data_IF_125472970510
#
_entry.id   IF_125472970510
#
_cell.length_a   1.000
_cell.length_b   1.000
_cell.length_c   1.000
_cell.angle_alpha   90.00
_cell.angle_beta   90.00
_cell.angle_gamma   90.00
#
_symmetry.space_group_name_H-M   'P 1'
#
loop_
_entity.id
_entity.type
_entity.pdbx_description
1 polymer ?
#
# COMPACT_ATOMS: atom_id res chain seq x y z
N UNK A 1 68.96 39.69 -43.81
CA UNK A 1 68.12 39.36 -42.73
C UNK A 1 66.35 39.19 -42.99
N UNK A 2 66.23 37.94 -43.02
CA UNK A 2 64.84 37.07 -43.25
C UNK A 2 63.41 37.86 -42.87
N UNK A 3 62.43 37.72 -43.20
CA UNK A 3 61.74 36.66 -43.87
C UNK A 3 60.46 36.76 -44.19
N UNK A 4 60.52 36.12 -45.02
CA UNK A 4 58.88 35.05 -45.98
C UNK A 4 57.39 35.91 -45.05
N UNK A 5 56.58 36.01 -46.23
CA UNK A 5 55.30 36.24 -46.14
C UNK A 5 54.24 35.54 -47.23
N UNK A 6 54.36 34.29 -46.90
CA UNK A 6 52.80 33.70 -47.92
C UNK A 6 51.57 33.91 -47.36
N UNK A 7 50.04 34.05 -47.42
CA UNK A 7 49.56 33.34 -48.55
C UNK A 7 48.48 33.12 -48.21
N UNK A 8 47.48 33.83 -48.83
CA UNK A 8 46.15 33.29 -49.20
C UNK A 8 44.86 32.47 -48.31
N UNK A 9 43.62 32.99 -48.17
CA UNK A 9 42.33 32.60 -47.34
C UNK A 9 41.22 33.22 -46.86
N UNK A 10 40.12 32.52 -47.88
CA UNK A 10 39.15 33.52 -47.67
C UNK A 10 37.95 32.83 -46.43
N UNK A 11 37.17 33.83 -45.76
CA UNK A 11 36.50 33.14 -44.57
C UNK A 11 34.97 33.56 -44.53
N UNK A 12 34.31 33.32 -45.72
CA UNK A 12 32.96 33.86 -46.26
C UNK A 12 32.28 32.45 -46.25
N UNK A 13 31.71 31.94 -44.98
CA UNK A 13 30.53 31.19 -44.50
C UNK A 13 30.29 30.64 -43.31
N UNK A 14 30.59 31.60 -41.99
CA UNK A 14 30.21 31.25 -40.91
C UNK A 14 28.84 32.14 -40.36
N UNK A 15 28.56 33.17 -41.04
CA UNK A 15 27.09 33.39 -40.48
C UNK A 15 25.38 32.98 -40.89
N UNK A 16 25.75 32.00 -42.05
CA UNK A 16 24.53 31.52 -42.16
C UNK A 16 24.40 30.14 -41.33
N UNK A 17 25.47 29.44 -41.13
CA UNK A 17 25.06 28.17 -40.46
C UNK A 17 24.56 28.48 -39.16
N UNK A 18 24.78 29.63 -38.04
CA UNK A 18 24.56 29.91 -36.87
C UNK A 18 23.34 30.04 -36.93
N UNK A 19 22.63 31.02 -37.67
CA UNK A 19 21.07 30.93 -37.90
C UNK A 19 20.39 29.53 -38.08
N UNK A 20 20.71 28.90 -39.07
CA UNK A 20 20.15 27.86 -38.98
C UNK A 20 19.96 26.59 -37.90
N UNK A 21 21.30 26.56 -37.30
CA UNK A 21 21.11 25.90 -36.09
C UNK A 21 20.56 26.24 -34.62
N UNK A 22 20.05 28.33 -34.73
CA UNK A 22 19.53 28.68 -33.59
C UNK A 22 18.21 28.16 -34.52
N UNK A 23 17.60 28.45 -35.54
CA UNK A 23 16.27 27.52 -36.10
C UNK A 23 15.90 26.56 -35.53
N UNK A 24 16.69 25.53 -36.19
CA UNK A 24 16.96 24.02 -35.36
C UNK A 24 16.59 23.62 -33.49
N UNK A 25 17.20 24.37 -33.03
CA UNK A 25 17.14 24.09 -32.07
C UNK A 25 15.96 25.05 -31.07
N UNK A 26 15.57 25.79 -31.67
CA UNK A 26 13.91 26.81 -31.26
C UNK A 26 12.60 25.64 -31.71
N UNK A 27 13.07 24.59 -32.41
CA UNK A 27 11.86 24.11 -33.13
C UNK A 27 12.23 22.77 -32.31
N UNK A 28 13.45 22.28 -31.62
CA UNK A 28 13.20 21.13 -30.88
C UNK A 28 12.56 21.58 -29.41
N UNK A 29 13.25 22.46 -29.12
CA UNK A 29 12.49 23.13 -27.84
C UNK A 29 10.90 23.47 -27.94
N UNK A 30 10.50 23.65 -29.24
CA UNK A 30 8.63 24.08 -29.10
C UNK A 30 8.19 22.63 -29.21
N UNK A 31 8.58 22.12 -29.69
CA UNK A 31 8.12 20.31 -29.80
C UNK A 31 8.08 19.34 -28.44
N UNK A 32 9.20 19.83 -27.63
CA UNK A 32 8.81 19.68 -26.30
C UNK A 32 8.10 19.75 -25.48
N UNK A 33 7.50 21.45 -25.66
CA UNK A 33 6.59 21.77 -24.96
C UNK A 33 5.69 21.74 -24.92
N UNK A 34 5.05 21.12 -26.02
CA UNK A 34 3.83 20.21 -26.49
C UNK A 34 3.20 18.63 -25.98
N UNK A 35 4.23 17.95 -25.11
CA UNK A 35 4.09 16.97 -24.59
C UNK A 35 3.44 17.14 -23.19
N UNK A 36 2.47 17.91 -23.07
CA UNK A 36 1.57 18.20 -21.59
C UNK A 36 0.77 17.11 -21.91
N UNK A 37 1.21 15.84 -21.66
CA UNK A 37 -0.01 14.52 -21.23
C UNK A 37 -0.50 15.21 -20.09
N UNK A 38 -1.71 15.67 -20.78
CA UNK A 38 -2.96 15.79 -19.57
C UNK A 38 -3.56 14.22 -19.16
N UNK A 39 -2.85 13.97 -17.92
CA UNK A 39 -3.61 12.75 -17.69
C UNK A 39 -5.10 13.16 -17.24
N UNK A 40 -5.75 12.27 -18.03
CA UNK A 40 -7.46 12.42 -17.93
C UNK A 40 -8.00 12.25 -16.14
N UNK A 41 -9.07 13.11 -16.04
CA UNK A 41 -9.33 13.19 -14.56
C UNK A 41 -9.08 11.11 -14.19
N UNK A 42 -9.47 11.23 -13.14
CA UNK A 42 -9.23 9.50 -12.85
C UNK A 42 -10.70 9.69 -12.19
N UNK A 43 -11.92 9.30 -13.25
CA UNK A 43 -12.90 8.95 -12.43
C UNK A 43 -12.93 7.86 -11.77
N UNK A 44 -12.24 8.29 -10.50
CA UNK A 44 -12.50 7.88 -9.16
C UNK A 44 -14.06 6.49 -9.16
N UNK A 45 -14.27 5.79 -9.34
CA UNK A 45 -15.41 5.03 -9.05
C UNK A 45 -15.66 4.72 -7.32
N UNK A 46 -16.48 5.41 -6.52
CA UNK A 46 -15.98 5.68 -5.36
C UNK A 46 -16.89 4.51 -4.41
N UNK A 47 -17.28 3.50 -5.72
CA UNK A 47 -18.23 2.70 -5.28
C UNK A 47 -17.20 1.18 -4.91
N UNK A 48 -16.07 0.71 -5.40
CA UNK A 48 -15.33 -0.13 -5.71
C UNK A 48 -15.05 -0.64 -4.46
N UNK A 49 -14.74 0.05 -2.87
CA UNK A 49 -15.18 -0.18 -1.63
C UNK A 49 -16.04 -0.21 -0.92
N UNK A 50 -17.18 -1.40 -0.93
CA UNK A 50 -18.18 -1.08 0.30
C UNK A 50 -17.62 -2.13 1.33
N UNK A 51 -17.26 -1.40 2.97
CA UNK A 51 -16.77 -2.86 3.35
C UNK A 51 -17.25 -2.70 4.82
N UNK A 52 -16.77 -3.52 5.40
CA UNK A 52 -17.01 -3.56 6.73
C UNK A 52 -16.44 -4.64 7.49
N UNK A 53 -15.75 -4.40 9.05
CA UNK A 53 -15.09 -4.69 9.71
C UNK A 53 -15.86 -6.13 10.70
N UNK A 54 -14.87 -7.12 10.14
CA UNK A 54 -15.16 -8.46 11.02
C UNK A 54 -13.89 -8.57 12.11
N UNK A 55 -14.37 -8.28 13.23
CA UNK A 55 -13.43 -8.48 14.44
C UNK A 55 -13.68 -8.97 15.73
N UNK A 56 -12.48 -9.19 16.46
CA UNK A 56 -12.55 -9.35 18.08
C UNK A 56 -13.70 -8.14 18.48
N UNK A 57 -13.82 -8.80 19.53
CA UNK A 57 -14.96 -7.85 20.54
C UNK A 57 -14.13 -6.97 21.52
N UNK A 58 -14.36 -6.22 21.46
CA UNK A 58 -13.43 -4.89 22.39
C UNK A 58 -12.38 -4.07 21.58
N UNK A 59 -11.38 -3.83 22.58
CA UNK A 59 -10.54 -3.18 21.51
C UNK A 59 -9.80 -3.38 20.48
N UNK A 60 -8.98 -2.66 19.96
CA UNK A 60 -7.97 -3.25 18.45
C UNK A 60 -6.90 -3.19 19.21
N UNK A 61 -6.29 -3.27 20.58
CA UNK A 61 -4.84 -3.08 21.38
C UNK A 61 -5.34 -4.87 22.11
N UNK A 62 -4.02 -5.93 21.63
CA UNK A 62 -4.26 -6.73 21.53
C UNK A 62 -2.88 -7.54 21.92
N UNK A 63 -2.74 -8.33 22.83
CA UNK A 63 -1.34 -9.25 23.78
C UNK A 63 -1.20 -10.51 23.43
N UNK A 64 -2.50 -10.73 22.58
CA UNK A 64 -2.76 -12.19 23.00
C UNK A 64 -2.68 -12.69 20.80
N UNK A 65 -3.28 -13.84 20.27
CA UNK A 65 -3.78 -14.31 19.04
C UNK A 65 -5.41 -13.73 19.03
N UNK A 66 -5.70 -12.88 17.94
CA UNK A 66 -6.66 -12.24 17.40
C UNK A 66 -7.66 -13.37 17.05
N UNK A 67 -8.66 -13.16 17.45
CA UNK A 67 -10.14 -14.25 17.08
C UNK A 67 -11.26 -13.21 16.67
N UNK A 68 -11.64 -13.22 15.51
CA UNK A 68 -12.80 -12.76 15.68
C UNK A 68 -13.95 -13.01 16.18
N UNK A 69 -14.41 -12.42 16.05
CA UNK A 69 -16.09 -12.69 16.47
C UNK A 69 -17.09 -13.80 15.90
N UNK A 70 -17.49 -15.03 16.73
CA UNK A 70 -17.83 -16.31 15.76
C UNK A 70 -17.13 -16.87 15.63
N UNK A 71 -15.85 -17.11 15.39
CA UNK A 71 -14.74 -18.09 15.66
C UNK A 71 -14.19 -18.76 16.94
N UNK A 72 -13.70 -19.58 16.68
CA UNK A 72 -13.14 -20.30 18.05
C UNK A 72 -11.86 -20.51 17.56
N UNK A 73 -10.35 -20.32 18.43
CA UNK A 73 -9.45 -21.10 18.12
C UNK A 73 -8.94 -22.19 17.94
N UNK A 74 -9.76 -23.10 18.20
CA UNK A 74 -9.92 -24.49 17.92
C UNK A 74 -11.07 -25.11 16.70
N UNK A 75 -11.15 -24.16 16.06
CA UNK A 75 -11.93 -24.07 14.59
C UNK A 75 -10.64 -24.34 13.79
N UNK A 76 -11.09 -25.63 12.91
CA UNK A 76 -10.05 -26.09 11.74
C UNK A 76 -10.55 -24.95 10.70
N UNK A 77 -9.27 -24.84 9.52
CA UNK A 77 -9.59 -23.98 8.21
C UNK A 77 -10.84 -24.02 7.80
N UNK A 78 -10.86 -25.41 7.46
CA UNK A 78 -12.86 -25.26 6.56
C UNK A 78 -13.71 -24.81 7.54
N UNK A 79 -13.78 -25.33 8.97
CA UNK A 79 -14.81 -24.66 9.81
C UNK A 79 -14.54 -23.17 9.61
N UNK A 80 -13.77 -22.01 9.87
CA UNK A 80 -13.35 -20.62 10.02
C UNK A 80 -13.87 -20.95 8.09
N UNK A 81 -13.58 -21.11 7.36
CA UNK A 81 -14.29 -20.86 5.94
C UNK A 81 -16.07 -21.33 5.87
N UNK A 82 -16.35 -21.81 6.36
CA UNK A 82 -18.10 -22.16 6.66
C UNK A 82 -18.46 -21.29 6.99
N UNK A 83 -18.36 -20.83 8.32
CA UNK A 83 -18.60 -19.83 9.18
C UNK A 83 -18.39 -18.62 8.71
N UNK A 84 -17.45 -18.33 7.70
CA UNK A 84 -16.90 -17.04 6.86
C UNK A 84 -17.72 -16.61 5.92
N UNK A 85 -18.24 -17.96 5.24
CA UNK A 85 -18.79 -17.51 4.03
C UNK A 85 -20.50 -17.65 4.32
N UNK A 86 -21.44 -18.18 5.74
CA UNK A 86 -22.29 -17.43 5.78
C UNK A 86 -22.25 -15.90 6.23
N UNK A 87 -21.33 -15.69 6.81
CA UNK A 87 -21.55 -14.47 7.70
C UNK A 87 -21.10 -13.33 6.41
N UNK A 88 -20.50 -13.75 5.22
CA UNK A 88 -20.13 -13.00 4.00
C UNK A 88 -21.05 -12.94 3.40
N UNK A 89 -22.16 -14.05 3.11
CA UNK A 89 -23.40 -14.29 2.28
C UNK A 89 -24.55 -12.81 3.17
N UNK A 90 -24.27 -13.23 4.20
CA UNK A 90 -25.39 -12.14 5.39
C UNK A 90 -24.80 -10.79 4.48
N UNK A 91 -23.90 -10.23 4.97
CA UNK A 91 -23.51 -8.96 4.32
C UNK A 91 -23.45 -8.68 3.03
N UNK A 92 -23.27 -9.49 2.45
CA UNK A 92 -23.23 -9.29 0.69
C UNK A 92 -25.31 -8.62 0.68
N UNK A 93 -25.77 -9.84 1.35
CA UNK A 93 -27.48 -9.71 0.92
C UNK A 93 -28.03 -8.85 1.60
N UNK A 94 -27.87 -8.57 2.83
CA UNK A 94 -28.56 -7.66 3.34
C UNK A 94 -27.95 -5.71 3.18
N UNK A 95 -26.77 -5.50 3.16
CA UNK A 95 -25.86 -4.40 3.70
C UNK A 95 -25.22 -4.15 1.74
N UNK A 96 -24.84 -5.39 1.30
CA UNK A 96 -24.48 -4.92 -0.14
C UNK A 96 -22.78 -4.59 -0.21
N UNK A 97 -22.61 -5.19 1.26
CA UNK A 97 -20.78 -5.20 1.30
C UNK A 97 -20.45 -6.21 0.28
N UNK A 98 -19.08 -5.45 -0.47
CA UNK A 98 -18.19 -6.35 -1.32
C UNK A 98 -16.67 -6.62 -0.36
N UNK A 99 -15.94 -5.77 0.58
CA UNK A 99 -15.29 -6.02 1.17
C UNK A 99 -15.23 -6.35 2.56
N UNK A 100 -14.34 -7.01 3.24
CA UNK A 100 -14.02 -7.17 4.46
C UNK A 100 -12.53 -6.59 5.07
N UNK A 101 -12.81 -5.98 6.05
CA UNK A 101 -11.47 -5.36 6.84
C UNK A 101 -11.18 -6.25 7.74
N UNK A 102 -10.03 -7.01 8.10
CA UNK A 102 -9.99 -8.56 8.87
C UNK A 102 -8.86 -8.16 10.04
N UNK A 103 -8.85 -8.05 11.63
CA UNK A 103 -7.66 -7.52 11.89
C UNK A 103 -6.50 -8.96 11.96
N UNK A 104 -5.08 -8.31 12.26
CA UNK A 104 -3.88 -9.25 12.16
C UNK A 104 -3.11 -8.88 13.22
N UNK A 105 -2.01 -9.31 14.15
CA UNK A 105 -0.95 -8.73 15.14
C UNK A 105 0.07 -9.83 14.88
N UNK A 106 1.47 -9.57 15.59
CA UNK A 106 2.45 -10.40 15.04
C UNK A 106 1.95 -11.85 16.47
N UNK A 107 1.41 -11.73 17.46
CA UNK A 107 0.69 -13.11 18.02
C UNK A 107 -0.30 -13.63 16.88
N UNK A 108 -1.15 -13.21 15.75
CA UNK A 108 -1.66 -14.26 15.17
C UNK A 108 -1.43 -14.95 13.98
N UNK A 109 -0.09 -14.16 12.99
CA UNK A 109 0.66 -14.63 12.46
C UNK A 109 1.88 -15.95 13.09
N UNK A 110 2.17 -15.50 14.25
CA UNK A 110 2.90 -16.73 14.77
C UNK A 110 2.48 -17.70 15.04
N UNK A 111 1.27 -17.43 15.58
CA UNK A 111 0.57 -18.87 16.17
C UNK A 111 0.26 -19.58 14.99
N UNK A 112 0.99 -20.04 14.23
CA UNK A 112 0.77 -20.88 12.56
C UNK A 112 -0.46 -21.79 12.57
N UNK A 113 -0.25 -22.92 13.59
CA UNK A 113 -1.95 -23.43 13.30
C UNK A 113 -2.65 -22.48 13.39
N UNK A 114 -3.41 -21.35 14.43
CA UNK A 114 -4.25 -20.70 14.37
C UNK A 114 -4.46 -19.30 13.00
N UNK A 115 -3.39 -19.02 12.35
CA UNK A 115 -3.14 -18.40 11.08
C UNK A 115 -3.11 -19.04 10.19
N UNK A 116 -2.91 -20.22 10.10
CA UNK A 116 -3.32 -21.71 8.83
C UNK A 116 -5.00 -21.87 9.08
N UNK A 117 -6.12 -21.72 10.08
CA UNK A 117 -7.28 -22.01 10.09
C UNK A 117 -7.78 -20.45 9.84
N UNK A 118 -7.30 -19.07 10.05
CA UNK A 118 -7.99 -17.89 10.19
C UNK A 118 -8.00 -17.80 8.71
N UNK A 119 -7.16 -18.00 8.19
CA UNK A 119 -6.77 -17.94 6.43
C UNK A 119 -7.80 -18.18 5.60
N UNK A 120 -8.78 -19.22 5.99
CA UNK A 120 -10.15 -19.93 5.93
C UNK A 120 -10.79 -18.26 5.71
N UNK A 121 -10.82 -17.25 6.47
CA UNK A 121 -11.38 -16.24 6.30
C UNK A 121 -11.54 -15.03 5.27
N UNK A 122 -10.23 -15.09 5.00
CA UNK A 122 -9.55 -14.50 4.04
C UNK A 122 -9.87 -15.48 2.91
N UNK A 123 -9.40 -16.28 2.34
CA UNK A 123 -9.91 -17.15 1.16
C UNK A 123 -10.95 -16.90 1.00
N UNK A 124 -11.81 -17.58 1.92
CA UNK A 124 -13.24 -17.30 1.56
C UNK A 124 -13.93 -16.45 1.12
N UNK A 125 -13.04 -14.87 1.54
CA UNK A 125 -13.68 -13.99 1.17
C UNK A 125 -13.32 -13.39 0.07
N UNK A 126 -11.83 -13.71 -0.82
CA UNK A 126 -11.13 -13.44 -1.61
C UNK A 126 -11.80 -14.24 -3.37
N UNK A 127 -12.33 -15.66 -2.73
CA UNK A 127 -13.04 -17.02 -3.12
C UNK A 127 -14.27 -16.28 -4.10
N UNK A 128 -14.90 -15.90 -3.48
CA UNK A 128 -16.45 -14.73 -4.06
C UNK A 128 -16.03 -13.40 -4.18
N UNK A 129 -15.29 -12.88 -4.76
CA UNK A 129 -14.77 -11.74 -5.25
C UNK A 129 -14.73 -10.42 -4.50
N UNK A 130 -15.19 -10.90 -2.84
CA UNK A 130 -14.91 -9.77 -2.22
C UNK A 130 -13.36 -9.46 -2.25
N UNK A 131 -12.86 -7.48 -2.01
CA UNK A 131 -11.83 -7.23 -1.11
C UNK A 131 -11.81 -7.73 0.20
N UNK A 132 -10.41 -7.79 0.45
CA UNK A 132 -10.39 -8.03 1.94
C UNK A 132 -9.20 -6.91 2.23
N UNK A 133 -9.38 -6.15 3.31
CA UNK A 133 -7.93 -5.14 3.60
C UNK A 133 -7.57 -5.98 5.46
N UNK A 134 -6.44 -6.61 5.11
CA UNK A 134 -5.96 -7.03 6.19
C UNK A 134 -4.84 -5.90 7.36
N UNK A 135 -5.38 -5.79 8.29
CA UNK A 135 -4.95 -4.65 9.12
C UNK A 135 -4.51 -4.94 10.73
N UNK A 136 -3.03 -4.73 10.95
CA UNK A 136 -2.03 -4.40 11.68
C UNK A 136 -2.78 -3.82 13.10
N UNK A 137 -3.61 -4.38 13.78
CA UNK A 137 -4.09 -4.19 15.29
C UNK A 137 -2.77 -4.36 16.37
N UNK A 138 -2.38 -3.12 17.20
CA UNK A 138 -1.39 -3.08 17.86
C UNK A 138 -0.93 -4.76 18.66
N UNK A 139 0.11 -4.83 19.34
CA UNK A 139 0.28 -5.80 19.96
C UNK A 139 0.15 -5.69 21.47
N UNK A 140 -1.16 -4.65 22.39
CA UNK A 140 -1.40 -4.28 23.32
C UNK A 140 -0.69 -2.82 23.36
N UNK A 141 -1.86 -2.16 24.67
CA UNK A 141 -1.91 -0.72 24.62
C UNK A 141 -0.97 -0.18 25.40
N UNK A 142 0.12 -1.12 25.89
CA UNK A 142 1.47 -0.50 25.93
C UNK A 142 2.58 0.09 24.68
N UNK A 143 2.06 -0.20 23.87
CA UNK A 143 2.72 0.35 22.65
C UNK A 143 2.54 1.83 22.32
N UNK A 144 1.03 2.67 22.93
CA UNK A 144 1.14 3.62 22.38
C UNK A 144 0.85 3.85 21.49
N UNK A 145 0.35 3.55 20.33
CA UNK A 145 -0.29 4.27 19.13
C UNK A 145 1.50 3.73 18.01
N UNK A 146 2.13 3.04 18.56
CA UNK A 146 3.48 2.73 17.73
C UNK A 146 3.61 1.20 17.89
N UNK A 147 4.73 1.02 17.01
CA UNK A 147 5.06 -0.10 16.67
C UNK A 147 6.53 -0.31 17.28
N UNK A 148 6.21 -1.65 18.87
CA UNK A 148 7.31 -1.62 19.73
C UNK A 148 8.31 -2.48 19.24
N UNK A 149 8.02 -3.41 18.64
CA UNK A 149 8.91 -4.85 17.73
C UNK A 149 8.76 -4.69 16.68
N UNK A 150 9.69 -4.30 15.83
CA UNK A 150 9.73 -3.72 14.49
C UNK A 150 10.39 -5.20 13.58
N UNK A 151 10.97 -5.97 14.23
CA UNK A 151 11.65 -6.89 14.02
C UNK A 151 10.59 -8.27 14.01
N UNK A 152 9.70 -8.69 14.95
CA UNK A 152 8.19 -9.20 14.77
C UNK A 152 7.51 -8.78 13.69
N UNK A 153 7.14 -7.69 13.44
CA UNK A 153 6.40 -6.62 13.14
C UNK A 153 6.11 -7.22 11.24
N UNK A 154 7.61 -7.38 11.23
CA UNK A 154 8.36 -7.15 9.10
C UNK A 154 8.16 -8.90 9.63
N UNK A 155 8.43 -9.50 10.47
CA UNK A 155 8.58 -10.72 9.89
C UNK A 155 6.58 -11.21 9.41
N UNK A 156 5.86 -10.67 10.87
CA UNK A 156 4.22 -10.68 10.31
C UNK A 156 4.37 -10.54 9.25
N UNK A 157 4.67 -9.60 8.83
CA UNK A 157 4.10 -8.66 7.34
C UNK A 157 4.77 -9.38 6.01
N UNK A 158 6.24 -10.43 6.12
CA UNK A 158 6.81 -10.91 5.26
C UNK A 158 6.08 -11.87 4.87
N UNK A 159 5.44 -12.59 6.21
CA UNK A 159 4.55 -13.83 5.88
C UNK A 159 3.46 -13.40 5.52
N UNK A 160 2.57 -12.32 5.64
CA UNK A 160 1.35 -12.24 4.90
C UNK A 160 1.53 -11.76 3.20
N UNK A 161 2.44 -11.08 3.34
CA UNK A 161 2.51 -10.20 1.76
C UNK A 161 3.33 -11.15 0.87
N UNK A 162 3.83 -12.23 1.37
CA UNK A 162 4.64 -13.66 0.82
C UNK A 162 2.95 -14.50 0.20
N UNK A 163 2.48 -14.40 1.52
CA UNK A 163 0.89 -15.66 1.22
C UNK A 163 0.06 -14.41 0.39
N UNK A 164 -0.12 -13.06 0.02
CA UNK A 164 -1.13 -12.60 -0.32
C UNK A 164 -0.84 -11.87 -1.35
N UNK A 165 0.41 -11.52 -1.58
CA UNK A 165 1.01 -10.08 -2.74
C UNK A 165 0.51 -10.33 -4.21
N UNK A 166 0.69 -11.82 -4.66
CA UNK A 166 -0.44 -12.19 -5.99
C UNK A 166 -2.11 -11.71 -6.09
N UNK A 167 -2.39 -11.73 -4.72
CA UNK A 167 -3.89 -11.52 -4.60
C UNK A 167 -4.13 -10.63 -4.64
N UNK A 168 -5.02 -9.72 -5.99
CA UNK A 168 -5.22 -8.53 -6.38
C UNK A 168 -6.72 -8.43 -5.79
N UNK A 169 -7.05 -9.14 -4.74
CA UNK A 169 -7.86 -8.72 -4.01
C UNK A 169 -7.96 -8.56 -2.23
N UNK A 170 -6.57 -9.07 -2.21
CA UNK A 170 -5.99 -8.47 -0.65
C UNK A 170 -4.80 -7.24 -0.82
N UNK A 171 -5.45 -6.47 0.25
CA UNK A 171 -5.08 -5.17 0.62
C UNK A 171 -4.36 -4.94 2.21
N UNK A 172 -3.65 -4.29 2.26
CA UNK A 172 -3.01 -4.11 3.73
C UNK A 172 -2.84 -2.89 4.01
N UNK A 173 -3.11 -2.56 5.31
CA UNK A 173 -2.97 -1.66 5.97
C UNK A 173 -1.71 -1.83 7.20
N UNK A 174 -0.86 -1.42 6.99
CA UNK A 174 0.69 -1.48 7.55
C UNK A 174 0.30 -1.17 9.25
N UNK A 175 -0.58 -0.44 10.37
CA UNK A 175 -0.85 -0.05 11.21
C UNK A 175 -2.17 0.57 10.89
N UNK A 176 -3.62 0.18 11.85
CA UNK A 176 -4.14 0.98 12.61
C UNK A 176 -3.82 2.05 13.23
N UNK A 177 -4.45 3.20 13.12
CA UNK A 177 -4.67 4.28 13.58
C UNK A 177 -3.39 4.56 14.50
N UNK A 178 -2.32 4.80 13.55
CA UNK A 178 -1.12 5.82 14.08
C UNK A 178 -1.22 6.75 14.91
N UNK A 179 -1.00 7.04 16.47
CA UNK A 179 -1.31 7.88 17.58
C UNK A 179 0.00 7.92 18.53
N UNK A 180 0.73 7.61 18.62
CA UNK A 180 1.71 7.41 19.05
C UNK A 180 2.96 8.49 18.02
N UNK A 181 2.82 8.70 17.19
CA UNK A 181 3.80 9.28 16.22
C UNK A 181 4.25 10.42 16.00
N UNK A 182 5.42 11.10 15.57
CA UNK A 182 5.00 12.35 14.95
C UNK A 182 4.74 11.85 13.41
N UNK A 183 4.52 12.53 12.88
CA UNK A 183 3.83 12.58 11.45
C UNK A 183 5.23 12.52 10.25
N UNK A 184 6.39 12.98 10.69
CA UNK A 184 7.85 12.64 10.12
C UNK A 184 7.81 11.14 10.48
N UNK A 185 7.81 10.84 11.70
CA UNK A 185 7.89 9.21 12.13
C UNK A 185 7.61 8.30 11.50
N UNK A 186 6.07 8.75 11.80
CA UNK A 186 5.24 7.57 10.99
C UNK A 186 5.34 7.40 9.26
N UNK A 187 5.59 8.94 8.71
CA UNK A 187 6.03 8.65 7.12
C UNK A 187 7.24 8.09 6.66
N UNK A 188 8.36 7.59 7.56
CA UNK A 188 9.55 6.90 7.93
C UNK A 188 9.33 5.68 7.72
N UNK A 189 8.78 5.06 8.92
CA UNK A 189 7.97 3.83 9.05
C UNK A 189 7.27 3.03 7.81
N UNK A 190 6.34 3.64 7.18
CA UNK A 190 5.35 3.61 6.25
C UNK A 190 5.64 3.62 5.02
N UNK A 191 7.15 4.39 4.83
CA UNK A 191 7.77 4.47 3.44
C UNK A 191 9.20 3.25 3.82
N UNK A 192 9.58 3.00 4.84
CA UNK A 192 10.70 1.47 5.09
C UNK A 192 9.43 0.43 4.48
N UNK A 193 8.57 0.53 5.34
CA UNK A 193 7.69 -0.87 5.24
C UNK A 193 7.66 -1.18 3.79
N UNK A 194 7.03 0.18 2.92
CA UNK A 194 6.78 -0.08 1.05
C UNK A 194 7.87 -0.81 0.55
N UNK A 195 9.42 -0.19 1.34
CA UNK A 195 10.20 -0.58 0.44
C UNK A 195 11.20 -2.39 0.78
N UNK A 196 10.35 -2.38 1.80
CA UNK A 196 10.94 -3.69 2.60
C UNK A 196 10.05 -4.87 2.02
N UNK A 197 8.66 -4.71 2.07
CA UNK A 197 7.55 -5.48 1.87
C UNK A 197 7.15 -5.14 0.08
N UNK A 198 8.04 -5.76 -0.90
CA UNK A 198 7.90 -5.73 -2.10
C UNK A 198 6.90 -6.14 -3.26
N UNK A 199 6.38 -7.65 -2.14
CA UNK A 199 4.93 -7.79 -2.53
C UNK A 199 3.68 -7.17 -2.69
N UNK A 200 3.91 -6.16 -1.44
CA UNK A 200 2.96 -5.36 -1.33
C UNK A 200 2.88 -3.86 -2.44
N UNK A 201 2.18 -4.38 -3.60
CA UNK A 201 2.17 -2.88 -4.41
C UNK A 201 1.36 -2.07 -3.65
N UNK A 202 2.11 -0.66 -3.86
CA UNK A 202 1.90 0.25 -3.58
C UNK A 202 0.34 0.59 -3.47
N UNK A 203 -0.12 0.36 -4.74
CA UNK A 203 -2.23 0.19 -5.01
C UNK A 203 -2.52 -0.32 -4.26
N UNK A 204 -2.34 -1.45 -3.72
CA UNK A 204 -3.09 -1.65 -2.28
C UNK A 204 -2.30 -1.74 -0.94
N UNK A 205 -2.07 -1.02 -0.87
CA UNK A 205 -2.11 -0.27 0.39
C UNK A 205 -2.46 0.72 1.01
N UNK A 206 -3.07 0.74 2.27
CA UNK A 206 -3.70 1.50 3.29
C UNK A 206 -3.03 2.21 3.84
N UNK A 207 -2.20 3.44 3.65
CA UNK A 207 -1.68 4.28 5.03
C UNK A 207 -2.09 5.06 5.66
N UNK A 208 -2.92 4.92 7.35
CA UNK A 208 -3.78 5.80 7.90
C UNK A 208 -2.70 6.86 7.93
N UNK A 209 -3.46 7.96 8.75
CA UNK A 209 -2.93 9.08 9.00
C UNK A 209 -2.35 8.96 10.35
N UNK A 210 -1.40 10.25 10.92
CA UNK A 210 -1.28 9.75 12.76
C UNK A 210 -2.84 10.80 13.37
N UNK A 211 -2.43 10.19 14.38
CA UNK A 211 -3.79 11.35 15.78
C UNK A 211 -5.10 10.22 15.52
N UNK A 212 -5.06 8.83 15.34
CA UNK A 212 -5.56 7.97 15.02
C UNK A 212 -6.51 8.04 13.51
N UNK A 213 -5.22 7.99 13.09
CA UNK A 213 -5.42 8.17 11.43
C UNK A 213 -6.59 9.21 11.27
N UNK A 214 -6.53 10.36 12.07
CA UNK A 214 -7.22 11.56 11.28
C UNK A 214 -6.83 12.93 10.95
N UNK A 215 -5.24 12.67 11.10
CA UNK A 215 -4.19 13.46 10.46
C UNK A 215 -3.98 12.96 9.25
N UNK A 216 -3.78 13.61 8.02
CA UNK A 216 -3.43 12.97 6.99
C UNK A 216 -2.51 13.94 6.56
N UNK A 217 -2.12 15.19 7.27
CA UNK A 217 -1.37 16.63 6.43
C UNK A 217 0.14 15.84 6.11
N UNK A 218 0.77 16.66 5.30
CA UNK A 218 2.07 16.54 4.93
C UNK A 218 2.44 17.83 6.11
N UNK A 219 2.44 17.30 7.29
CA UNK A 219 3.45 18.07 8.33
C UNK A 219 4.90 17.94 8.68
#
# INVERSE_FOLDING_TARGET
>A
MSSDGYGAGPLRNARSSRRLLTALVVTALVALAGLVVSASPANAATRQLRGMNWAVLGDNFSTGTLVVQGLSQSDSNATVRAKANAIYDDMASTMGVNTVRLPINTHTVANTTWWNAYRGAIDAATDRGFKVILAYWEDGAASGGRITNIAAWNTMWSSVTNTYGSNGNVYFEPMNEPHGYASADWRNVAANWLSYHTSAVPGRVLIGGTGYSQDLRDV
#
